data_IF_069282637901
#
_entry.id   IF_069282637901
#
_cell.length_a   1.000
_cell.length_b   1.000
_cell.length_c   1.000
_cell.angle_alpha   90.00
_cell.angle_beta   90.00
_cell.angle_gamma   90.00
#
_symmetry.space_group_name_H-M   'P 1'
#
loop_
_entity.id
_entity.type
_entity.pdbx_description
1 polymer ?
#
# COMPACT_ATOMS: atom_id res chain seq x y z
N UNK A 1 16.43 -8.29 -27.40
CA UNK A 1 15.12 -8.57 -26.29
C UNK A 1 15.40 -7.98 -25.48
N UNK A 2 14.94 -6.37 -24.80
CA UNK A 2 15.42 -5.56 -23.73
C UNK A 2 14.52 -6.30 -22.94
N UNK A 3 14.85 -6.85 -21.78
CA UNK A 3 14.28 -7.55 -20.35
C UNK A 3 13.52 -6.07 -19.90
N UNK A 4 12.10 -5.92 -20.21
CA UNK A 4 11.47 -4.92 -18.91
C UNK A 4 11.92 -4.47 -17.51
N UNK A 5 12.88 -3.48 -17.95
CA UNK A 5 13.66 -3.27 -16.61
C UNK A 5 12.35 -3.10 -15.33
N UNK A 6 13.16 -3.14 -13.94
CA UNK A 6 12.27 -3.27 -12.99
C UNK A 6 11.58 -2.06 -12.50
N UNK A 7 11.74 -0.79 -13.41
CA UNK A 7 11.20 0.11 -13.23
C UNK A 7 10.19 0.43 -13.50
N UNK A 8 9.94 -0.54 -15.15
CA UNK A 8 8.96 0.19 -15.72
C UNK A 8 7.90 -1.06 -15.21
N UNK A 9 8.12 -2.68 -14.32
CA UNK A 9 6.88 -3.00 -13.81
C UNK A 9 6.22 -1.91 -12.60
N UNK A 10 7.50 -1.71 -12.12
CA UNK A 10 6.79 -1.21 -10.46
C UNK A 10 5.98 -0.11 -11.23
N UNK A 11 6.30 0.45 -12.41
CA UNK A 11 5.29 2.05 -12.90
C UNK A 11 4.16 1.35 -13.06
N UNK A 12 4.23 0.12 -14.30
CA UNK A 12 2.75 -0.58 -14.75
C UNK A 12 2.00 -0.75 -13.46
N UNK A 13 2.23 -1.49 -11.52
CA UNK A 13 1.69 -2.12 -11.20
C UNK A 13 1.29 -0.70 -10.53
N UNK A 14 2.02 0.25 -10.39
CA UNK A 14 1.10 1.36 -9.54
C UNK A 14 0.51 2.29 -10.27
N UNK A 15 -0.02 1.94 -11.85
CA UNK A 15 -0.89 2.44 -12.52
C UNK A 15 -2.86 1.19 -12.40
N UNK A 16 -1.85 -0.16 -11.65
CA UNK A 16 -3.37 -1.01 -11.62
C UNK A 16 -3.17 -0.33 -10.53
N UNK A 17 -2.41 -0.29 -9.74
CA UNK A 17 -2.84 0.15 -8.08
C UNK A 17 -4.12 1.46 -8.00
N UNK A 18 -3.46 2.43 -8.71
CA UNK A 18 -4.36 3.61 -8.81
C UNK A 18 -5.77 3.34 -9.76
N UNK A 19 -5.87 2.40 -10.66
CA UNK A 19 -7.10 2.01 -11.10
C UNK A 19 -8.12 1.25 -10.19
N UNK A 20 -7.28 0.24 -9.36
CA UNK A 20 -8.60 -0.44 -8.14
C UNK A 20 -8.58 0.37 -7.30
N UNK A 21 -7.61 1.51 -7.01
CA UNK A 21 -8.63 1.85 -5.85
C UNK A 21 -9.34 2.79 -6.59
N UNK A 22 -9.51 3.31 -7.65
CA UNK A 22 -11.20 4.03 -8.18
C UNK A 22 -11.70 3.31 -8.55
N UNK A 23 -11.78 1.84 -8.68
CA UNK A 23 -12.97 0.76 -8.74
C UNK A 23 -13.83 0.43 -7.27
N UNK A 24 -12.69 0.31 -6.50
CA UNK A 24 -12.95 0.16 -4.81
C UNK A 24 -13.88 1.38 -4.42
N UNK A 25 -12.98 2.61 -4.75
CA UNK A 25 -13.53 3.89 -4.04
C UNK A 25 -15.02 4.04 -4.43
N UNK A 26 -15.35 4.28 -5.71
CA UNK A 26 -16.23 4.54 -6.86
C UNK A 26 -18.13 3.50 -6.32
N UNK A 27 -17.62 2.16 -5.95
CA UNK A 27 -18.00 0.89 -5.21
C UNK A 27 -19.14 1.26 -3.89
N UNK A 28 -17.75 1.85 -2.92
CA UNK A 28 -17.89 1.92 -1.62
C UNK A 28 -18.52 3.44 -1.62
N UNK A 29 -19.10 4.28 -2.63
CA UNK A 29 -19.20 5.68 -2.42
C UNK A 29 -18.66 6.50 -1.50
N UNK A 30 -17.04 5.88 -1.45
CA UNK A 30 -15.95 6.85 -0.99
C UNK A 30 -15.00 7.82 -1.47
N UNK A 31 -14.29 8.63 -0.91
CA UNK A 31 -13.28 9.44 -1.57
C UNK A 31 -11.94 8.28 -1.50
N UNK A 32 -11.33 8.07 -2.67
CA UNK A 32 -10.14 7.94 -3.03
C UNK A 32 -8.73 7.89 -2.46
N UNK A 33 -8.67 9.06 -2.05
CA UNK A 33 -7.50 8.96 -0.65
C UNK A 33 -7.83 9.13 0.62
N UNK A 34 -9.38 9.02 1.01
CA UNK A 34 -8.90 8.39 1.95
C UNK A 34 -9.00 6.46 2.06
N UNK A 35 -9.06 5.97 0.96
CA UNK A 35 -9.47 4.73 0.33
C UNK A 35 -7.64 4.34 0.67
N UNK A 36 -6.55 5.26 -0.12
CA UNK A 36 -5.25 5.13 -0.43
C UNK A 36 -4.84 4.93 1.07
N UNK A 37 -5.31 5.94 1.29
CA UNK A 37 -4.77 6.03 3.30
C UNK A 37 -4.79 4.62 4.06
N UNK A 38 -6.37 4.43 3.69
CA UNK A 38 -6.56 2.96 4.55
C UNK A 38 -5.63 1.78 3.87
N UNK A 39 -5.58 1.39 2.86
CA UNK A 39 -4.54 0.53 2.04
C UNK A 39 -3.28 0.78 2.83
N UNK A 40 -2.65 1.96 2.73
CA UNK A 40 -1.44 1.70 3.23
C UNK A 40 -1.39 1.56 4.82
N UNK A 41 -2.34 1.89 5.44
CA UNK A 41 -2.15 1.82 6.87
C UNK A 41 -2.58 0.32 7.13
N UNK A 42 -3.19 -0.23 6.52
CA UNK A 42 -3.26 -1.64 6.61
C UNK A 42 -2.63 -3.01 5.99
N UNK A 43 -2.00 -2.82 4.70
CA UNK A 43 -1.42 -3.60 4.10
C UNK A 43 0.44 -2.93 3.29
N UNK A 44 0.82 -1.87 3.11
CA UNK A 44 2.15 -1.59 2.51
C UNK A 44 2.49 -1.13 4.12
N UNK A 45 2.14 -0.74 5.00
CA UNK A 45 2.72 -0.67 6.61
C UNK A 45 3.65 -1.84 6.90
N UNK A 46 2.70 -2.89 6.67
CA UNK A 46 3.21 -4.45 6.92
C UNK A 46 4.19 -4.80 6.56
N UNK A 47 4.40 -4.68 5.11
CA UNK A 47 5.62 -4.96 4.19
C UNK A 47 6.41 -3.95 4.34
N UNK A 48 6.66 -3.06 5.02
CA UNK A 48 7.62 -1.78 5.04
C UNK A 48 8.56 -2.06 6.43
N UNK A 49 7.40 -2.91 7.35
CA UNK A 49 8.14 -2.97 8.69
C UNK A 49 8.78 -4.32 8.79
N UNK A 50 8.08 -5.17 7.42
CA UNK A 50 8.91 -6.53 7.05
C UNK A 50 10.03 -6.72 6.67
N UNK A 51 10.08 -5.82 5.93
CA UNK A 51 11.09 -5.39 4.34
C UNK A 51 12.56 -4.46 4.72
N UNK A 52 12.64 -3.80 5.97
CA UNK A 52 13.06 -2.82 6.36
C UNK A 52 13.13 -1.50 5.17
N UNK A 53 11.66 -1.49 4.45
CA UNK A 53 11.90 -0.46 3.32
C UNK A 53 12.38 0.91 3.65
N UNK A 54 13.55 1.62 2.78
CA UNK A 54 13.46 2.75 2.60
C UNK A 54 14.20 3.41 4.15
N UNK A 55 14.40 4.58 4.13
CA UNK A 55 14.16 5.11 5.57
C UNK A 55 13.40 5.23 7.23
N UNK A 56 12.65 4.72 6.79
CA UNK A 56 11.28 4.04 7.75
C UNK A 56 11.62 3.46 9.21
N UNK A 57 12.69 2.35 8.92
CA UNK A 57 13.10 1.31 9.92
C UNK A 57 13.29 2.26 11.24
N UNK A 58 13.60 3.62 11.59
CA UNK A 58 13.26 3.93 12.58
C UNK A 58 12.17 4.45 12.86
N UNK A 59 11.30 4.91 12.08
CA UNK A 59 9.89 5.43 12.72
C UNK A 59 8.76 4.28 12.58
N UNK A 60 9.22 3.21 11.66
CA UNK A 60 8.31 1.36 12.43
C UNK A 60 8.31 1.13 14.01
N UNK A 61 10.22 1.35 14.37
CA UNK A 61 10.54 1.27 15.61
C UNK A 61 9.72 1.67 16.34
N UNK A 62 9.76 3.21 16.50
CA UNK A 62 9.29 3.83 17.18
C UNK A 62 7.56 4.00 17.22
N UNK A 63 6.96 3.48 16.32
CA UNK A 63 5.87 3.48 15.89
C UNK A 63 5.51 2.12 17.18
N UNK A 64 5.98 0.95 17.09
CA UNK A 64 6.29 0.16 17.79
C UNK A 64 5.85 0.21 19.18
N UNK A 65 7.38 0.75 19.65
CA UNK A 65 7.42 1.03 21.03
C UNK A 65 6.38 2.13 21.70
N UNK A 66 5.31 2.71 21.25
CA UNK A 66 4.46 3.69 21.25
C UNK A 66 2.91 2.89 21.42
N UNK A 67 2.84 2.42 20.72
CA UNK A 67 1.67 0.97 20.28
C UNK A 67 1.65 0.20 21.90
N UNK A 68 3.12 -0.35 22.02
CA UNK A 68 3.43 -1.33 23.06
C UNK A 68 3.32 -0.97 24.48
N UNK A 69 3.70 0.78 24.72
CA UNK A 69 3.58 1.52 26.01
C UNK A 69 2.10 2.27 26.04
N UNK A 70 0.96 1.60 25.21
CA UNK A 70 -0.22 1.97 24.99
C UNK A 70 -0.16 4.16 24.99
N UNK A 71 0.86 4.49 24.30
CA UNK A 71 1.14 5.76 24.36
C UNK A 71 0.59 6.99 23.73
N UNK A 72 -0.73 7.93 23.92
CA UNK A 72 -1.61 8.72 23.73
C UNK A 72 -1.29 8.90 22.12
N UNK A 73 -0.04 9.55 21.76
CA UNK A 73 0.61 10.06 20.42
C UNK A 73 0.57 8.32 19.65
N UNK A 74 0.27 7.26 19.83
CA UNK A 74 0.30 6.31 19.03
C UNK A 74 -0.17 6.66 17.48
N UNK A 75 -1.55 6.84 17.30
CA UNK A 75 -2.44 7.31 16.75
C UNK A 75 -1.57 8.56 15.64
N UNK A 76 -1.38 9.61 16.30
CA UNK A 76 -0.78 10.51 15.34
C UNK A 76 0.46 10.19 15.08
N UNK A 77 1.45 9.68 15.47
CA UNK A 77 2.73 8.96 14.47
C UNK A 77 2.42 7.87 13.84
N UNK A 78 1.55 6.88 13.88
CA UNK A 78 1.24 6.11 13.00
C UNK A 78 0.44 6.98 12.00
N UNK A 79 -0.12 7.57 12.00
CA UNK A 79 -0.90 8.47 11.11
C UNK A 79 0.13 9.14 10.26
N UNK A 80 0.88 9.76 10.82
CA UNK A 80 2.37 10.53 10.18
C UNK A 80 3.37 9.68 8.86
N UNK A 81 3.63 8.93 9.57
CA UNK A 81 3.67 7.30 9.30
C UNK A 81 3.40 6.91 7.88
N UNK A 82 2.55 6.87 8.08
CA UNK A 82 1.35 6.07 7.01
C UNK A 82 0.85 7.24 5.59
N UNK A 83 0.86 8.94 5.97
CA UNK A 83 1.31 9.66 5.03
C UNK A 83 2.39 9.60 4.23
N UNK A 84 3.44 9.50 5.03
CA UNK A 84 5.02 9.50 4.24
C UNK A 84 5.26 8.24 3.70
N UNK A 85 4.73 7.19 3.74
CA UNK A 85 4.99 6.20 2.92
C UNK A 85 4.90 6.56 1.33
N UNK A 86 5.33 6.12 0.55
CA UNK A 86 5.38 6.11 -0.95
C UNK A 86 4.90 5.04 -1.37
N UNK A 87 4.20 4.28 -2.03
CA UNK A 87 3.97 3.15 -3.28
C UNK A 87 5.39 2.94 -4.15
N UNK A 88 5.92 4.40 -4.62
CA UNK A 88 6.97 4.35 -5.36
C UNK A 88 8.43 3.85 -4.66
N UNK A 89 8.42 4.12 -3.45
CA UNK A 89 9.58 3.27 -2.89
C UNK A 89 9.72 2.03 -2.71
N UNK A 90 8.60 1.13 -2.86
CA UNK A 90 8.53 -0.20 -3.10
C UNK A 90 8.84 -0.77 -4.18
N UNK A 91 9.60 -1.85 -4.01
CA UNK A 91 10.42 -2.80 -5.32
C UNK A 91 9.58 -3.70 -6.11
N UNK A 92 9.41 -3.99 -6.81
CA UNK A 92 8.85 -4.97 -7.81
C UNK A 92 7.60 -5.88 -7.26
N UNK A 93 8.97 -6.82 -6.30
CA UNK A 93 8.01 -7.84 -5.49
C UNK A 93 7.61 -6.99 -4.70
N UNK A 94 7.58 -6.29 -3.77
CA UNK A 94 6.60 -5.48 -2.26
C UNK A 94 5.41 -5.03 -3.42
N UNK A 95 5.43 -4.14 -4.40
CA UNK A 95 4.57 -3.92 -4.79
C UNK A 95 3.05 -5.03 -5.17
N UNK A 96 4.06 -5.89 -6.08
CA UNK A 96 2.99 -7.02 -6.09
C UNK A 96 2.11 -7.62 -4.71
N UNK A 97 3.36 -7.76 -3.53
CA UNK A 97 2.56 -8.24 -2.38
C UNK A 97 1.35 -7.35 -2.19
N UNK A 98 1.62 -5.99 -2.13
CA UNK A 98 0.30 -5.15 -1.98
C UNK A 98 -0.76 -5.17 -2.43
N UNK A 99 -0.36 -5.41 -3.75
CA UNK A 99 -1.29 -5.51 -4.85
C UNK A 99 -1.98 -6.97 -4.95
N UNK A 100 -1.55 -7.93 -4.86
CA UNK A 100 -2.33 -9.16 -3.78
C UNK A 100 -3.38 -9.04 -2.66
N UNK A 101 -2.66 -8.43 -1.47
CA UNK A 101 -3.54 -7.90 -0.43
C UNK A 101 -4.53 -7.25 -0.81
N UNK A 102 -4.70 -6.05 -1.19
CA UNK A 102 -6.18 -5.46 -1.81
C UNK A 102 -6.92 -6.32 -2.53
N UNK A 103 -6.00 -7.49 -3.74
CA UNK A 103 -7.31 -7.69 -4.72
C UNK A 103 -8.05 -8.76 -3.66
N UNK A 104 -7.26 -9.68 -2.56
CA UNK A 104 -7.67 -10.18 -2.04
C UNK A 104 -8.68 -9.76 -0.74
N UNK A 105 -8.68 -8.84 -0.04
CA UNK A 105 -9.61 -8.10 0.59
C UNK A 105 -10.90 -6.89 0.22
N UNK A 106 -10.57 -6.91 -1.67
CA UNK A 106 -11.86 -6.64 -2.25
C UNK A 106 -12.46 -7.32 -2.49
N UNK A 107 -12.38 -8.65 -3.34
CA UNK A 107 -12.76 -10.13 -3.54
C UNK A 107 -13.93 -10.33 -2.51
N UNK A 108 -12.62 -10.43 -0.84
CA UNK A 108 -13.56 -10.54 0.01
C UNK A 108 -14.91 -10.08 0.60
N UNK A 109 -14.53 -8.78 0.06
CA UNK A 109 -15.86 -7.86 0.14
C UNK A 109 -16.51 -7.84 -0.76
N UNK A 110 -16.63 -8.58 -1.56
CA UNK A 110 -17.73 -8.36 -2.69
C UNK A 110 -17.25 -7.98 -4.32
N UNK A 111 -15.75 -7.06 -4.38
CA UNK A 111 -15.99 -6.93 -5.62
C UNK A 111 -14.33 -7.11 -6.33
N UNK A 112 -14.70 -8.00 -6.95
CA UNK A 112 -13.94 -8.53 -8.10
C UNK A 112 -13.16 -7.06 -8.67
N UNK A 113 -11.79 -6.75 -8.57
CA UNK A 113 -10.54 -5.97 -9.06
C UNK A 113 -10.77 -6.10 -10.05
N UNK A 114 -11.15 -5.49 -11.57
CA UNK A 114 -10.66 -5.64 -13.07
C UNK A 114 -9.18 -5.76 -12.84
N UNK A 115 -8.57 -6.36 -13.83
CA UNK A 115 -7.08 -6.12 -14.35
C UNK A 115 -7.08 -6.29 -15.57
N UNK A 116 -6.88 -5.25 -16.41
CA UNK A 116 -6.79 -4.80 -17.90
C UNK A 116 -5.50 -5.90 -18.56
N UNK A 117 -5.72 -6.58 -19.73
CA UNK A 117 -4.62 -6.98 -20.16
C UNK A 117 -3.16 -6.80 -20.40
N UNK A 118 -3.21 -4.90 -20.07
CA UNK A 118 -2.32 -3.90 -20.68
C UNK A 118 -1.23 -3.98 -19.47
N UNK A 119 -1.62 -4.35 -18.17
CA UNK A 119 -1.56 -3.81 -17.00
C UNK A 119 -1.21 -5.41 -16.16
N UNK A 120 -1.47 -6.67 -16.67
CA UNK A 120 -1.59 -7.89 -16.09
C UNK A 120 0.19 -8.18 -16.17
#
# INVERSE_FOLDING_TARGET
MIAPQDKDRSKAQNRLYWMWLNQWAKRQGTDKDCKHLFFKKNFLAKIYDCDDVGQYKKTFKAVRELKDSKHPLYQDVASGLCELMSTTDASTVQLTEYLNDIHAFCNKNGCYLETPDDLK
#
